data_IF_667895066442
#
_entry.id   IF_667895066442
#
_cell.length_a   1.000
_cell.length_b   1.000
_cell.length_c   1.000
_cell.angle_alpha   90.00
_cell.angle_beta   90.00
_cell.angle_gamma   90.00
#
_symmetry.space_group_name_H-M   'P 1'
#
loop_
_entity.id
_entity.type
_entity.pdbx_description
1 polymer ?
#
# COMPACT_ATOMS: atom_id res chain seq x y z
N UNK A 1 -0.96 14.28 -13.24
CA UNK A 1 -1.86 14.59 -12.23
C UNK A 1 -1.51 13.95 -10.91
N UNK A 2 -1.51 14.61 -10.04
CA UNK A 2 -1.69 13.22 -8.41
C UNK A 2 -2.97 13.03 -8.32
N UNK A 3 -3.33 11.52 -8.87
CA UNK A 3 -4.86 11.29 -8.27
C UNK A 3 -4.82 11.39 -6.67
N UNK A 4 -5.73 11.81 -6.20
CA UNK A 4 -5.86 12.28 -4.71
C UNK A 4 -5.83 11.02 -4.55
N UNK A 5 -5.75 10.79 -2.92
CA UNK A 5 -6.06 9.38 -2.16
C UNK A 5 -7.20 8.63 -2.20
N UNK A 6 -6.83 7.27 -2.87
CA UNK A 6 -7.50 6.50 -3.57
C UNK A 6 -8.66 5.89 -2.82
N UNK A 7 -9.95 6.01 -3.03
CA UNK A 7 -11.24 5.90 -1.60
C UNK A 7 -11.05 4.73 -0.58
N UNK A 8 -11.32 4.91 0.36
CA UNK A 8 -11.01 3.42 1.21
C UNK A 8 -11.96 3.46 2.36
N UNK A 9 -13.08 2.26 2.27
CA UNK A 9 -12.16 1.09 2.30
C UNK A 9 -12.85 1.00 0.94
N UNK A 10 -11.77 -0.29 -0.24
CA UNK A 10 -12.06 -0.95 -1.20
C UNK A 10 -11.70 -2.25 -1.42
N UNK A 11 -12.47 -2.86 -2.31
CA UNK A 11 -12.41 -4.54 -2.73
C UNK A 11 -10.97 -4.56 -3.30
N UNK A 12 -10.77 -5.70 -3.01
CA UNK A 12 -9.64 -6.65 -3.47
C UNK A 12 -10.34 -7.92 -3.25
N UNK A 13 -9.99 -8.95 -4.62
CA UNK A 13 -10.33 -10.22 -5.10
C UNK A 13 -8.69 -10.82 -5.56
N UNK A 14 -8.91 -12.25 -5.12
CA UNK A 14 -7.40 -13.20 -5.57
C UNK A 14 -8.13 -14.34 -5.60
N UNK A 15 -7.40 -15.22 -6.53
CA UNK A 15 -7.94 -16.31 -6.33
C UNK A 15 -8.04 -17.47 -5.16
N UNK A 16 -7.26 -16.83 -4.16
CA UNK A 16 -7.02 -17.83 -2.50
C UNK A 16 -8.00 -17.12 -1.59
N UNK A 17 -8.69 -15.84 -2.27
CA UNK A 17 -9.61 -15.10 -1.04
C UNK A 17 -9.95 -13.94 -1.81
N UNK A 18 -10.76 -12.97 -0.57
CA UNK A 18 -11.36 -11.58 -1.21
C UNK A 18 -11.32 -11.11 0.36
N UNK A 19 -11.48 -9.30 0.37
CA UNK A 19 -11.82 -8.22 1.26
C UNK A 19 -11.72 -7.07 1.15
N UNK A 20 -10.69 -6.24 1.59
CA UNK A 20 -10.96 -4.98 1.90
C UNK A 20 -9.58 -4.58 2.02
N UNK A 21 -9.09 -3.52 1.51
CA UNK A 21 -7.72 -2.49 1.32
C UNK A 21 -8.19 -1.19 2.64
N UNK A 22 -8.07 -1.26 3.51
CA UNK A 22 -8.47 -0.47 4.94
C UNK A 22 -7.47 0.74 5.11
N UNK A 23 -6.20 0.54 5.02
CA UNK A 23 -5.26 1.60 5.06
C UNK A 23 -4.93 1.55 4.14
N UNK A 24 -3.27 2.34 3.91
CA UNK A 24 -3.16 2.62 2.48
C UNK A 24 -1.74 3.97 2.37
N UNK A 25 -0.85 3.66 2.32
CA UNK A 25 0.19 4.82 2.22
C UNK A 25 0.89 4.74 0.81
N UNK A 26 1.10 5.98 0.43
CA UNK A 26 1.24 5.79 -1.14
C UNK A 26 2.33 7.11 -1.42
N UNK A 27 3.18 7.09 -2.31
CA UNK A 27 4.09 8.45 -2.55
C UNK A 27 4.44 8.48 -4.14
N UNK A 28 3.72 9.76 -4.88
CA UNK A 28 4.00 10.16 -6.01
C UNK A 28 5.41 10.27 -5.87
N UNK A 29 5.75 9.43 -7.29
CA UNK A 29 7.45 9.80 -8.14
C UNK A 29 7.41 10.20 -9.43
N UNK A 30 8.12 10.67 -10.14
CA UNK A 30 8.07 11.41 -11.28
C UNK A 30 7.62 9.30 -12.07
N UNK A 31 7.90 8.93 -11.79
CA UNK A 31 7.89 7.71 -12.74
C UNK A 31 6.63 6.53 -12.16
N UNK A 32 6.16 6.07 -11.00
CA UNK A 32 5.06 5.79 -10.19
C UNK A 32 4.91 6.10 -9.13
N UNK A 33 3.77 5.19 -8.72
CA UNK A 33 3.65 5.58 -7.17
C UNK A 33 3.70 4.20 -5.94
N UNK A 34 5.12 4.05 -5.67
CA UNK A 34 5.02 2.98 -4.65
C UNK A 34 4.17 3.40 -3.51
N UNK A 35 3.37 2.03 -3.08
CA UNK A 35 2.10 2.08 -2.64
C UNK A 35 2.18 1.16 -1.56
N UNK A 36 1.81 1.04 -0.14
CA UNK A 36 1.77 0.15 0.75
C UNK A 36 0.09 -0.35 0.98
N UNK A 37 -0.33 -1.50 1.26
CA UNK A 37 -1.85 -1.61 1.59
C UNK A 37 -1.88 -2.39 2.70
N UNK A 38 -2.67 -2.03 3.41
CA UNK A 38 -3.37 -2.77 4.67
C UNK A 38 -4.46 -4.09 4.17
N UNK A 39 -4.78 -5.44 3.73
CA UNK A 39 -5.00 -6.11 3.13
C UNK A 39 -5.99 -6.56 4.67
N UNK A 40 -7.49 -6.58 4.61
CA UNK A 40 -8.21 -7.22 5.65
C UNK A 40 -9.17 -8.53 4.74
N UNK A 41 -9.21 -9.30 5.11
CA UNK A 41 -9.61 -10.61 4.20
C UNK A 41 -11.02 -10.96 4.94
N UNK A 42 -12.25 -11.02 4.22
CA UNK A 42 -13.60 -11.39 5.08
C UNK A 42 -13.34 -12.12 6.01
N UNK A 43 -12.27 -13.21 6.43
CA UNK A 43 -11.95 -14.14 7.23
C UNK A 43 -11.39 -13.58 8.51
N UNK A 44 -11.18 -12.56 8.36
CA UNK A 44 -10.60 -11.11 9.20
C UNK A 44 -9.10 -11.19 9.15
N UNK A 45 -8.39 -12.20 8.24
CA UNK A 45 -7.09 -12.30 8.31
C UNK A 45 -6.44 -11.03 7.87
N UNK A 46 -5.21 -10.38 7.87
CA UNK A 46 -4.85 -9.37 7.72
C UNK A 46 -3.14 -9.51 7.15
N UNK A 47 -3.25 -9.40 5.91
CA UNK A 47 -2.15 -9.40 5.30
C UNK A 47 -1.08 -7.44 4.60
N UNK A 48 0.06 -7.93 4.25
CA UNK A 48 0.28 -6.47 4.43
C UNK A 48 0.57 -6.41 2.25
N UNK A 49 0.18 -5.62 1.61
CA UNK A 49 0.87 -5.89 -0.11
C UNK A 49 0.98 -4.50 -0.12
N UNK A 50 2.66 -4.96 -0.72
CA UNK A 50 3.46 -3.68 -1.96
C UNK A 50 3.10 -3.52 -2.98
N UNK A 51 3.17 -2.61 -3.79
CA UNK A 51 2.57 -2.64 -4.76
C UNK A 51 2.94 -1.26 -6.07
N UNK A 52 2.93 -0.87 -6.90
CA UNK A 52 3.09 0.26 -6.97
C UNK A 52 1.98 0.95 -8.82
N UNK A 53 1.56 1.90 -8.65
CA UNK A 53 0.61 2.34 -9.57
C UNK A 53 1.43 3.08 -10.34
N UNK A 54 0.93 3.00 -11.79
CA UNK A 54 1.30 3.97 -12.72
C UNK A 54 -0.06 3.89 -13.22
N UNK A 55 -0.19 5.50 -13.72
CA UNK A 55 -1.39 5.96 -14.81
C UNK A 55 -2.67 5.86 -13.58
N UNK A 56 -2.86 5.52 -12.59
CA UNK A 56 -3.94 4.87 -11.84
C UNK A 56 -4.36 3.70 -11.88
N UNK A 57 -3.17 2.73 -12.72
CA UNK A 57 -3.81 1.34 -12.59
C UNK A 57 -2.46 0.52 -11.85
N UNK A 58 -2.87 -0.28 -10.70
CA UNK A 58 -1.82 -1.39 -10.22
C UNK A 58 -1.21 -1.68 -11.20
N UNK A 59 0.12 -1.80 -11.31
CA UNK A 59 1.54 -2.28 -11.83
C UNK A 59 1.38 -3.65 -11.76
N UNK A 60 1.87 -4.45 -12.90
CA UNK A 60 2.17 -6.07 -12.66
C UNK A 60 3.60 -6.55 -12.89
N UNK A 61 4.54 -5.56 -12.07
CA UNK A 61 5.73 -5.88 -11.77
C UNK A 61 6.02 -5.53 -10.09
N UNK A 62 7.32 -6.30 -9.27
CA UNK A 62 7.52 -6.06 -8.20
C UNK A 62 7.79 -4.66 -8.07
N UNK A 63 7.36 -4.40 -6.27
CA UNK A 63 7.61 -2.49 -6.09
C UNK A 63 8.89 -3.02 -5.84
N UNK A 64 9.77 -1.79 -6.74
CA UNK A 64 11.14 -1.63 -6.27
C UNK A 64 10.85 -0.30 -5.92
N UNK A 65 11.48 0.56 -4.32
CA UNK A 65 11.79 1.17 -4.13
C UNK A 65 12.82 1.71 -3.80
N UNK A 66 13.55 3.29 -4.22
CA UNK A 66 14.79 3.77 -4.40
C UNK A 66 14.95 4.74 -3.05
N UNK A 67 16.03 4.66 -2.90
CA UNK A 67 16.69 5.48 -1.13
C UNK A 67 15.94 6.59 -0.49
N UNK A 68 16.31 7.57 -1.62
CA UNK A 68 15.76 8.98 -1.73
C UNK A 68 14.17 9.08 -1.71
N UNK A 69 13.22 8.14 -1.45
CA UNK A 69 11.86 8.30 -1.29
C UNK A 69 11.73 7.47 -0.11
N UNK A 70 12.63 7.04 0.95
CA UNK A 70 12.78 5.84 2.08
C UNK A 70 11.93 6.93 2.89
N UNK A 71 11.88 8.03 3.07
CA UNK A 71 11.76 8.98 4.51
C UNK A 71 10.14 9.35 4.31
N UNK A 72 9.95 9.79 2.78
CA UNK A 72 8.77 10.22 2.10
C UNK A 72 7.20 8.74 2.50
N UNK A 73 8.11 7.72 2.57
CA UNK A 73 7.21 6.48 2.09
C UNK A 73 7.24 6.38 3.78
N UNK A 74 7.98 6.41 4.65
CA UNK A 74 8.12 6.51 6.19
C UNK A 74 7.25 7.01 6.98
N UNK A 75 7.29 8.58 6.35
CA UNK A 75 5.81 9.79 6.85
C UNK A 75 4.36 8.86 6.42
N UNK A 76 4.27 8.88 5.17
CA UNK A 76 3.11 8.45 4.98
C UNK A 76 2.66 7.15 5.74
N UNK A 77 3.77 6.11 5.55
CA UNK A 77 3.26 4.75 6.71
C UNK A 77 2.67 5.16 8.09
N UNK A 78 3.71 6.27 8.91
CA UNK A 78 3.08 6.91 10.15
C UNK A 78 1.65 6.99 10.64
N UNK A 79 0.97 7.71 9.18
CA UNK A 79 -0.45 8.05 9.09
C UNK A 79 -1.16 7.50 9.14
N UNK A 80 -0.89 5.91 9.02
CA UNK A 80 -2.18 4.17 8.85
C UNK A 80 -1.63 3.77 9.68
N UNK A 81 -2.19 4.16 11.20
CA UNK A 81 -1.93 3.36 12.01
C UNK A 81 -1.77 1.60 12.39
N UNK A 82 -2.44 1.02 11.62
CA UNK A 82 -2.42 -0.54 11.95
C UNK A 82 -1.29 -0.83 10.97
N UNK A 83 -1.26 -0.46 9.27
CA UNK A 83 -0.31 -0.53 8.56
C UNK A 83 1.26 -0.39 9.07
N UNK A 84 1.42 0.78 10.05
CA UNK A 84 2.47 1.27 10.64
C UNK A 84 2.77 -0.15 11.39
N UNK A 85 2.01 -0.42 12.57
CA UNK A 85 2.21 -0.98 13.38
C UNK A 85 2.58 -2.61 12.77
N UNK A 86 2.34 -3.16 12.21
CA UNK A 86 2.83 -3.99 11.37
C UNK A 86 4.30 -4.21 10.71
N UNK A 87 4.31 -3.20 10.16
CA UNK A 87 5.56 -2.85 9.46
C UNK A 87 6.66 -2.70 10.49
N UNK A 88 6.31 -1.97 10.89
CA UNK A 88 7.83 -2.39 12.50
C UNK A 88 7.73 -3.48 13.10
N UNK A 89 6.53 -4.58 13.54
CA UNK A 89 6.84 -5.74 13.52
C UNK A 89 7.86 -6.48 12.53
N UNK A 90 7.95 -6.16 11.04
CA UNK A 90 8.79 -6.70 10.14
C UNK A 90 9.65 -6.83 10.20
N UNK A 91 10.41 -5.17 10.33
CA UNK A 91 11.55 -4.98 10.27
C UNK A 91 12.00 -5.09 11.80
N UNK A 92 11.48 -4.97 12.63
CA UNK A 92 12.27 -4.91 14.06
C UNK A 92 12.20 -3.17 14.46
#
# INVERSE_FOLDING_TARGET
>A
MSMGARPLPRKFEFHWGKGLVTEEASVVTPYFEPTVQLLVYDSGERAIRFCGYEHGKMGRYPLVVSEQHLERIGAELRKNKELHRLLKRLVG
#
